data_IF_341902690482
#
_entry.id   IF_341902690482
#
_cell.length_a   1.000
_cell.length_b   1.000
_cell.length_c   1.000
_cell.angle_alpha   90.00
_cell.angle_beta   90.00
_cell.angle_gamma   90.00
#
_symmetry.space_group_name_H-M   'P 1'
#
loop_
_entity.id
_entity.type
_entity.pdbx_description
1 polymer ?
#
# COMPACT_ATOMS: atom_id res chain seq x y z
N UNK A 1 -26.54 -7.46 3.79
CA UNK A 1 -25.36 -6.80 3.06
C UNK A 1 -24.03 -7.69 2.25
N UNK A 2 -23.77 -6.35 1.05
CA UNK A 2 -23.03 -6.84 0.51
C UNK A 2 -21.88 -6.34 0.66
N UNK A 3 -20.70 -7.16 0.49
CA UNK A 3 -19.04 -6.76 1.29
C UNK A 3 -18.38 -6.27 -0.14
N UNK A 4 -17.63 -5.76 -0.27
CA UNK A 4 -16.83 -5.44 -1.41
C UNK A 4 -15.23 -5.58 -0.78
N UNK A 5 -14.20 -6.72 -0.97
CA UNK A 5 -13.18 -6.81 -0.44
C UNK A 5 -12.22 -6.14 -1.56
N UNK A 6 -11.61 -5.63 -1.32
CA UNK A 6 -10.62 -4.94 -2.42
C UNK A 6 -8.68 -5.93 -1.73
N UNK A 7 -8.58 -7.05 -2.31
CA UNK A 7 -7.66 -7.79 -1.95
C UNK A 7 -6.39 -7.69 -2.49
N UNK A 8 -6.11 -6.50 -3.46
CA UNK A 8 -5.24 -6.20 -4.49
C UNK A 8 -3.44 -6.22 -3.74
N UNK A 9 -3.48 -6.18 -2.65
CA UNK A 9 -2.24 -6.10 -1.60
C UNK A 9 -2.11 -7.91 -0.88
N UNK A 10 -3.10 -8.71 -0.90
CA UNK A 10 -3.14 -10.17 -0.39
C UNK A 10 -2.29 -10.83 0.03
N UNK A 11 -0.97 -10.45 -1.25
CA UNK A 11 -0.02 -11.73 -1.35
C UNK A 11 0.97 -10.98 -0.80
N UNK A 12 1.05 -9.63 -0.33
CA UNK A 12 1.97 -9.21 0.37
C UNK A 12 2.21 -8.81 1.73
N UNK A 13 1.89 -10.17 2.57
CA UNK A 13 2.29 -10.34 3.69
C UNK A 13 3.56 -10.45 3.99
N UNK A 14 4.18 -10.18 5.49
CA UNK A 14 5.32 -10.83 6.20
C UNK A 14 5.42 -12.13 5.91
N UNK A 15 6.70 -12.66 5.84
CA UNK A 15 7.26 -13.40 6.27
C UNK A 15 6.73 -14.44 7.20
N UNK A 16 6.04 -15.50 7.12
CA UNK A 16 5.55 -16.29 7.95
C UNK A 16 3.87 -15.96 8.14
N UNK A 17 3.62 -14.92 8.36
CA UNK A 17 1.86 -14.30 8.16
C UNK A 17 1.56 -15.14 6.86
N UNK A 18 -0.31 -15.20 6.94
CA UNK A 18 -0.73 -15.59 6.26
C UNK A 18 -1.55 -14.21 5.97
N UNK A 19 -2.35 -14.22 4.73
CA UNK A 19 -3.53 -13.18 4.31
C UNK A 19 -5.00 -14.57 4.12
N UNK A 20 -5.82 -13.98 5.07
CA UNK A 20 -7.23 -14.70 5.10
C UNK A 20 -8.11 -14.25 4.25
N UNK A 21 -8.73 -14.27 3.16
CA UNK A 21 -9.69 -14.12 1.97
C UNK A 21 -10.93 -13.52 2.70
N UNK A 22 -11.91 -12.43 2.73
CA UNK A 22 -13.07 -12.58 3.41
C UNK A 22 -14.03 -13.36 3.07
N UNK A 23 -14.01 -14.07 1.78
CA UNK A 23 -14.68 -14.98 1.13
C UNK A 23 -14.55 -15.93 1.94
N UNK A 24 -13.58 -16.29 2.62
CA UNK A 24 -12.92 -17.51 3.00
C UNK A 24 -13.45 -17.97 4.36
N UNK A 25 -13.93 -16.78 4.55
CA UNK A 25 -14.30 -16.81 6.62
C UNK A 25 -15.79 -17.63 7.08
N UNK A 26 -16.47 -17.99 6.40
CA UNK A 26 -17.46 -18.66 6.46
C UNK A 26 -18.28 -18.64 5.00
N UNK A 27 -19.56 -19.46 4.80
CA UNK A 27 -20.75 -19.44 3.48
C UNK A 27 -21.22 -18.30 3.93
N UNK A 28 -21.67 -17.33 4.71
CA UNK A 28 -22.46 -16.02 4.69
C UNK A 28 -21.37 -15.13 3.98
N UNK A 29 -19.86 -14.91 4.49
CA UNK A 29 -19.18 -14.38 3.90
C UNK A 29 -19.03 -15.02 2.42
N UNK A 30 -18.94 -15.88 2.18
CA UNK A 30 -18.26 -15.93 0.18
C UNK A 30 -19.48 -16.09 -0.10
N UNK A 31 -21.07 -15.89 -0.22
CA UNK A 31 -21.97 -15.66 -0.37
C UNK A 31 -22.79 -14.02 -0.84
N UNK A 32 -21.83 -13.43 0.20
CA UNK A 32 -22.41 -12.05 0.28
C UNK A 32 -21.01 -10.81 -0.49
N UNK A 33 -19.96 -11.76 -0.82
CA UNK A 33 -18.63 -10.79 -1.59
C UNK A 33 -18.53 -10.75 -2.95
N UNK A 34 -18.06 -9.93 -3.19
CA UNK A 34 -16.98 -9.56 -4.20
C UNK A 34 -15.69 -9.03 -4.14
N UNK A 35 -15.13 -9.69 -3.92
CA UNK A 35 -13.56 -9.93 -3.87
C UNK A 35 -12.82 -9.47 -5.40
N UNK A 36 -12.08 -8.38 -5.16
CA UNK A 36 -10.99 -7.66 -6.15
C UNK A 36 -9.79 -8.28 -6.02
N UNK A 37 -9.31 -8.76 -7.37
CA UNK A 37 -7.84 -8.77 -7.02
C UNK A 37 -7.39 -9.02 -7.96
N UNK A 38 -5.65 -8.52 -8.36
CA UNK A 38 -4.94 -7.81 -9.44
C UNK A 38 -3.29 -8.49 -8.96
N UNK A 39 -2.97 -9.08 -9.84
CA UNK A 39 -1.55 -9.33 -10.19
C UNK A 39 -0.35 -7.70 -9.62
N UNK A 40 -1.04 -6.48 -10.40
CA UNK A 40 -0.50 -5.39 -10.47
C UNK A 40 0.93 -5.14 -9.11
N UNK A 41 -0.18 -5.56 -7.80
CA UNK A 41 0.88 -4.60 -6.78
C UNK A 41 2.27 -5.77 -6.52
N UNK A 42 1.66 -7.04 -6.42
CA UNK A 42 2.66 -8.25 -6.09
C UNK A 42 3.53 -8.72 -6.68
N UNK A 43 3.42 -8.16 -8.42
CA UNK A 43 4.10 -8.80 -9.53
C UNK A 43 4.57 -7.45 -10.27
N UNK A 44 4.18 -6.17 -9.75
CA UNK A 44 4.72 -4.96 -10.50
C UNK A 44 4.05 -4.86 -11.88
N UNK A 45 2.88 -5.17 -12.25
CA UNK A 45 2.09 -5.14 -13.10
C UNK A 45 0.76 -4.36 -13.12
N UNK A 46 1.22 -3.15 -12.41
CA UNK A 46 -0.07 -2.25 -12.60
C UNK A 46 -0.25 -1.39 -14.19
N UNK A 47 1.28 -1.26 -14.90
CA UNK A 47 0.81 -0.92 -16.21
C UNK A 47 0.00 -1.48 -17.37
N UNK A 48 -0.40 -2.81 -17.18
CA UNK A 48 -1.23 -3.64 -17.62
C UNK A 48 -2.96 -3.27 -17.66
N UNK A 49 -3.50 -2.55 -16.18
CA UNK A 49 -4.41 -1.81 -15.87
C UNK A 49 -5.15 -3.23 -15.59
N UNK A 50 -5.08 -4.31 -15.48
CA UNK A 50 -5.62 -5.39 -15.24
C UNK A 50 -6.18 -6.09 -14.26
N UNK A 51 -7.58 -6.00 -13.77
CA UNK A 51 -7.44 -6.99 -12.27
C UNK A 51 -9.36 -8.02 -12.55
N UNK A 52 -9.39 -8.80 -11.59
CA UNK A 52 -10.52 -9.88 -11.46
C UNK A 52 -11.12 -9.84 -10.36
N UNK A 53 -12.62 -10.11 -10.40
CA UNK A 53 -13.37 -10.34 -9.68
C UNK A 53 -14.10 -11.25 -9.64
N UNK A 54 -14.05 -12.12 -8.21
CA UNK A 54 -14.81 -13.14 -8.03
C UNK A 54 -16.01 -13.24 -6.68
N UNK A 55 -16.79 -13.59 -7.61
CA UNK A 55 -18.11 -13.47 -6.81
C UNK A 55 -18.93 -14.80 -6.60
N UNK A 56 -19.30 -15.26 -5.68
CA UNK A 56 -20.13 -16.98 -5.68
C UNK A 56 -21.21 -16.99 -5.90
N UNK A 57 -21.78 -15.97 -5.63
CA UNK A 57 -23.11 -15.55 -5.89
C UNK A 57 -23.64 -15.44 -7.16
N UNK A 58 -24.24 -16.18 -7.90
CA UNK A 58 -24.70 -15.99 -9.51
C UNK A 58 -25.15 -14.55 -10.04
N UNK A 59 -26.34 -14.49 -9.22
CA UNK A 59 -27.20 -13.19 -8.87
C UNK A 59 -26.42 -11.46 -9.13
N UNK A 60 -25.78 -11.52 -7.87
CA UNK A 60 -24.51 -10.69 -7.96
C UNK A 60 -23.38 -10.78 -9.05
N UNK A 61 -23.01 -11.51 -9.18
CA UNK A 61 -22.04 -12.03 -10.62
C UNK A 61 -22.75 -11.67 -11.87
N UNK A 62 -23.96 -12.01 -12.05
CA UNK A 62 -24.40 -11.24 -13.95
C UNK A 62 -24.74 -10.10 -13.62
N UNK A 63 -25.12 -9.79 -12.29
CA UNK A 63 -25.36 -7.82 -12.38
C UNK A 63 -24.08 -6.87 -12.55
N UNK A 64 -22.81 -7.91 -11.70
CA UNK A 64 -21.36 -7.12 -12.12
C UNK A 64 -20.87 -7.40 -13.54
N UNK A 65 -21.44 -8.78 -13.77
CA UNK A 65 -21.13 -9.26 -15.28
C UNK A 65 -21.49 -7.81 -16.58
N UNK A 66 -23.00 -7.95 -16.28
CA UNK A 66 -23.60 -6.88 -17.21
C UNK A 66 -23.03 -5.41 -17.06
N UNK A 67 -22.94 -4.61 -15.81
CA UNK A 67 -22.14 -3.60 -15.48
C UNK A 67 -20.75 -3.53 -16.28
N UNK A 68 -20.10 -4.08 -16.38
CA UNK A 68 -18.99 -4.59 -16.69
C UNK A 68 -18.70 -4.43 -18.20
N UNK A 69 -19.93 -4.95 -18.95
CA UNK A 69 -20.09 -4.54 -20.74
C UNK A 69 -21.01 -3.23 -20.87
N UNK A 70 -21.86 -3.20 -20.09
CA UNK A 70 -22.49 -1.74 -19.87
C UNK A 70 -21.42 -0.55 -20.09
N UNK A 71 -20.72 -0.35 -19.24
CA UNK A 71 -19.68 0.82 -18.88
C UNK A 71 -17.95 0.54 -19.98
N UNK A 72 -18.18 -0.83 -20.35
CA UNK A 72 -16.85 -0.76 -21.49
C UNK A 72 -15.52 -1.29 -20.84
N UNK A 73 -15.76 -1.91 -19.89
CA UNK A 73 -14.55 -2.28 -19.03
C UNK A 73 -14.32 -3.73 -18.77
N UNK A 74 -15.25 -4.73 -19.43
CA UNK A 74 -14.77 -5.51 -19.26
C UNK A 74 -13.76 -6.36 -19.96
N UNK A 75 -13.30 -5.80 -21.10
CA UNK A 75 -12.44 -6.56 -21.74
C UNK A 75 -11.05 -5.57 -21.33
N UNK A 76 -9.87 -6.65 -21.23
CA UNK A 76 -8.06 -6.99 -20.21
C UNK A 76 -7.38 -6.51 -21.66
N UNK A 77 -6.35 -5.76 -21.44
CA UNK A 77 -5.19 -5.73 -22.64
C UNK A 77 -4.78 -7.07 -22.68
N UNK A 78 -4.61 -6.97 -23.72
CA UNK A 78 -4.19 -8.73 -24.52
C UNK A 78 -3.30 -9.11 -23.89
N UNK A 79 -2.02 -8.43 -23.40
CA UNK A 79 -1.35 -8.96 -22.41
C UNK A 79 -1.19 -9.15 -21.20
N UNK A 80 -2.36 -8.97 -20.71
CA UNK A 80 -2.66 -8.69 -19.09
C UNK A 80 -2.92 -9.91 -18.64
N UNK A 81 -3.79 -10.91 -19.55
CA UNK A 81 -4.11 -12.44 -18.89
C UNK A 81 -2.92 -13.11 -18.71
N UNK A 82 -1.98 -13.02 -19.92
CA UNK A 82 -0.97 -13.81 -20.04
C UNK A 82 0.23 -13.34 -19.06
N UNK A 83 0.16 -12.22 -18.72
CA UNK A 83 1.20 -12.15 -17.94
C UNK A 83 0.64 -12.03 -16.69
N UNK A 84 -0.67 -11.77 -15.81
CA UNK A 84 -1.78 -12.61 -15.00
C UNK A 84 -1.16 -13.80 -14.88
N UNK A 85 -1.52 -14.99 -15.54
CA UNK A 85 -1.39 -16.14 -15.40
C UNK A 85 0.03 -16.57 -15.01
N UNK A 86 1.34 -16.62 -15.76
CA UNK A 86 2.75 -16.51 -15.65
C UNK A 86 2.92 -15.67 -14.21
N UNK A 87 2.81 -14.46 -13.84
CA UNK A 87 2.97 -14.22 -12.17
C UNK A 87 2.20 -15.14 -11.41
N UNK A 88 0.98 -15.77 -11.00
CA UNK A 88 0.11 -16.71 -10.35
C UNK A 88 0.55 -17.81 -10.23
N UNK A 89 0.83 -18.59 -11.57
CA UNK A 89 1.29 -19.50 -11.31
C UNK A 89 2.71 -19.98 -11.66
N UNK A 90 3.90 -19.17 -11.72
CA UNK A 90 5.38 -19.62 -11.80
C UNK A 90 5.88 -18.11 -11.13
N UNK A 91 5.56 -17.68 -10.70
CA UNK A 91 5.83 -16.12 -9.93
C UNK A 91 6.25 -16.47 -8.26
N UNK A 92 5.78 -17.84 -7.52
CA UNK A 92 5.59 -18.09 -6.47
C UNK A 92 7.08 -17.94 -5.31
N UNK A 93 8.22 -17.96 -6.30
CA UNK A 93 9.58 -17.76 -5.69
C UNK A 93 9.91 -16.56 -5.87
N UNK A 94 9.49 -15.53 -6.90
CA UNK A 94 9.45 -14.25 -7.02
C UNK A 94 9.01 -13.61 -6.06
N UNK A 95 7.72 -13.92 -5.82
CA UNK A 95 6.57 -13.29 -4.68
C UNK A 95 7.63 -13.49 -3.12
N UNK A 96 7.97 -14.57 -2.96
CA UNK A 96 8.44 -14.57 -1.61
C UNK A 96 9.85 -14.57 -1.07
N UNK A 97 11.03 -14.00 -2.34
CA UNK A 97 11.78 -13.40 -2.26
C UNK A 97 11.61 -11.83 -1.72
N UNK A 98 10.73 -11.32 -2.73
CA UNK A 98 9.74 -10.36 -2.74
C UNK A 98 9.83 -9.57 -1.13
N UNK A 99 8.55 -10.47 -0.61
CA UNK A 99 8.21 -10.46 0.37
C UNK A 99 9.53 -10.12 1.93
N UNK A 100 10.49 -11.35 1.97
CA UNK A 100 11.43 -11.14 2.46
C UNK A 100 12.26 -9.65 2.46
N UNK A 101 12.23 -9.08 0.81
CA UNK A 101 13.27 -8.05 0.56
C UNK A 101 12.27 -6.82 1.63
N UNK A 102 10.71 -6.80 1.25
CA UNK A 102 10.08 -5.68 1.51
C UNK A 102 10.43 -5.98 3.37
N UNK A 103 10.21 -7.12 4.05
CA UNK A 103 10.22 -7.18 5.25
C UNK A 103 11.76 -6.57 5.87
N UNK A 104 12.69 -6.95 5.10
CA UNK A 104 14.04 -6.23 5.04
C UNK A 104 13.57 -5.15 5.49
N UNK A 105 12.88 -4.37 4.46
CA UNK A 105 13.48 -2.96 4.13
C UNK A 105 12.16 -2.05 5.05
N UNK A 106 10.93 -2.71 5.50
CA UNK A 106 10.52 -2.51 6.66
C UNK A 106 10.89 -2.21 7.78
N UNK A 107 11.85 -3.42 8.48
CA UNK A 107 12.41 -3.56 9.75
C UNK A 107 13.89 -2.36 9.84
N UNK A 108 14.17 -2.21 8.66
CA UNK A 108 15.22 -1.21 8.17
C UNK A 108 14.95 0.55 8.25
N UNK A 109 13.67 0.75 8.13
CA UNK A 109 13.17 1.73 8.13
C UNK A 109 12.41 2.24 9.37
N UNK A 110 11.86 0.76 10.11
CA UNK A 110 11.58 0.79 11.56
C UNK A 110 12.71 1.63 12.44
N UNK A 111 14.09 0.78 12.52
CA UNK A 111 15.24 0.77 13.20
C UNK A 111 15.65 2.17 13.01
N UNK A 112 15.34 2.62 11.62
CA UNK A 112 15.82 4.43 11.44
C UNK A 112 15.21 4.80 12.47
N UNK A 113 13.66 5.27 12.09
CA UNK A 113 12.98 6.04 12.56
C UNK A 113 12.87 5.97 14.00
N UNK A 114 12.86 4.85 14.39
CA UNK A 114 13.40 4.87 15.99
C UNK A 114 14.69 5.62 16.76
N UNK A 115 15.33 5.41 16.29
CA UNK A 115 16.76 5.80 16.20
C UNK A 115 17.21 7.12 16.17
N UNK A 116 16.31 7.54 14.78
CA UNK A 116 17.47 8.84 13.95
C UNK A 116 15.83 10.02 14.11
N UNK A 117 14.88 9.48 14.71
CA UNK A 117 13.61 10.48 14.40
C UNK A 117 12.29 9.86 15.39
N UNK A 118 13.04 9.89 16.52
CA UNK A 118 12.43 9.11 17.88
C UNK A 118 10.57 9.01 18.55
N UNK A 119 10.29 10.71 17.27
CA UNK A 119 9.06 11.39 17.60
C UNK A 119 8.07 11.34 16.72
N UNK A 120 8.79 10.10 15.49
CA UNK A 120 7.68 9.88 14.54
C UNK A 120 7.84 8.01 14.33
N UNK A 121 6.22 7.42 14.78
CA UNK A 121 6.45 6.06 14.91
C UNK A 121 5.41 5.73 13.45
N UNK A 122 6.34 4.52 12.76
CA UNK A 122 5.79 3.89 12.17
C UNK A 122 4.71 2.42 12.80
N UNK A 123 3.53 2.78 12.37
CA UNK A 123 2.66 1.99 12.50
C UNK A 123 3.11 0.48 12.11
N UNK A 124 2.98 -0.76 13.25
CA UNK A 124 3.42 -1.97 12.95
C UNK A 124 2.13 -2.37 12.19
N UNK A 125 2.64 -2.97 10.96
CA UNK A 125 1.90 -4.01 10.00
C UNK A 125 2.44 -5.09 9.68
N UNK A 126 1.54 -5.91 9.16
CA UNK A 126 1.85 -7.49 8.90
C UNK A 126 1.92 -7.55 7.42
N UNK A 127 1.51 -6.82 6.44
CA UNK A 127 1.53 -6.65 5.17
C UNK A 127 1.85 -5.31 4.68
N UNK A 128 1.83 -5.39 3.57
CA UNK A 128 2.09 -4.27 2.77
C UNK A 128 3.64 -3.87 2.75
N UNK A 129 3.91 -3.02 1.32
CA UNK A 129 5.16 -2.24 1.46
C UNK A 129 4.83 -0.68 1.33
N UNK A 130 3.58 -0.68 2.27
CA UNK A 130 3.40 0.80 2.57
C UNK A 130 3.59 1.20 3.82
N UNK A 131 4.36 1.84 4.58
CA UNK A 131 4.81 2.26 6.10
C UNK A 131 3.96 3.51 6.54
N UNK A 132 3.19 3.47 7.33
CA UNK A 132 2.22 4.09 7.95
C UNK A 132 3.18 5.26 9.04
N UNK A 133 3.24 6.46 8.80
CA UNK A 133 4.58 6.99 9.59
C UNK A 133 3.44 8.26 10.79
N UNK A 134 3.15 7.80 12.32
CA UNK A 134 2.12 8.41 13.09
C UNK A 134 3.88 10.14 12.79
N UNK A 135 2.85 11.21 13.11
CA UNK A 135 3.61 12.51 12.84
C UNK A 135 2.68 13.58 13.59
N UNK A 136 1.80 12.92 14.31
CA UNK A 136 1.01 13.51 14.99
C UNK A 136 1.88 14.84 16.37
N UNK A 137 3.27 14.80 16.35
CA UNK A 137 3.81 15.88 17.22
C UNK A 137 4.27 16.92 15.82
N UNK A 138 3.57 16.86 14.61
CA UNK A 138 3.48 18.09 14.03
C UNK A 138 2.47 18.44 13.91
N UNK A 139 1.43 18.11 14.32
CA UNK A 139 0.05 18.70 14.17
C UNK A 139 -0.42 20.28 14.48
N UNK A 140 -0.75 21.16 13.29
CA UNK A 140 -1.60 20.32 12.31
C UNK A 140 -0.95 20.83 11.43
N UNK A 141 0.21 20.63 11.34
CA UNK A 141 1.12 21.10 10.28
C UNK A 141 1.93 20.00 9.07
N UNK A 142 1.01 18.62 9.52
CA UNK A 142 1.61 17.41 8.74
C UNK A 142 1.59 17.73 6.87
N UNK A 143 0.38 18.10 6.55
CA UNK A 143 0.24 18.33 5.15
C UNK A 143 1.20 19.40 4.47
N UNK A 144 1.46 20.50 5.32
CA UNK A 144 2.49 21.49 5.11
C UNK A 144 4.25 20.94 5.54
N UNK A 145 4.16 20.04 5.85
CA UNK A 145 5.49 19.30 5.85
C UNK A 145 5.78 17.99 5.15
N UNK A 146 4.74 17.56 4.57
CA UNK A 146 4.73 17.48 3.33
C UNK A 146 5.41 17.76 1.88
N UNK A 147 4.56 19.02 1.75
CA UNK A 147 4.94 19.54 0.63
C UNK A 147 5.98 20.37 0.78
N UNK A 148 6.85 20.67 1.91
CA UNK A 148 8.16 21.05 2.34
C UNK A 148 9.23 19.91 1.96
N UNK A 149 8.53 18.85 2.61
CA UNK A 149 10.11 17.77 1.87
C UNK A 149 10.11 17.68 0.57
N UNK A 150 8.94 17.61 -0.09
CA UNK A 150 8.53 17.66 -2.01
C UNK A 150 9.66 18.64 -2.22
N UNK A 151 9.64 20.06 -1.57
CA UNK A 151 9.99 20.98 -1.96
C UNK A 151 11.45 21.37 -1.99
N UNK A 152 11.54 21.48 -0.65
CA UNK A 152 13.08 21.46 -0.23
C UNK A 152 14.04 20.09 -0.11
N UNK A 153 13.84 18.83 -0.09
CA UNK A 153 14.55 17.79 0.07
C UNK A 153 14.32 17.02 -0.81
N UNK A 154 13.63 16.95 -2.39
CA UNK A 154 13.02 16.25 -3.08
C UNK A 154 12.54 14.83 -2.81
N UNK A 155 12.21 15.11 -1.40
CA UNK A 155 10.99 13.53 -0.84
C UNK A 155 9.55 13.66 -1.15
N UNK A 156 9.40 12.85 -2.32
CA UNK A 156 7.64 12.95 -2.30
C UNK A 156 7.20 11.89 -1.53
N UNK A 157 6.48 12.16 -0.55
CA UNK A 157 5.53 11.21 0.43
C UNK A 157 3.99 11.32 0.22
N UNK A 158 3.08 10.37 0.95
CA UNK A 158 1.46 10.75 0.25
C UNK A 158 1.08 10.93 2.24
N UNK A 159 0.31 12.66 1.85
CA UNK A 159 -0.26 13.11 3.01
C UNK A 159 -1.48 12.00 3.65
N UNK A 160 -1.36 12.16 4.59
CA UNK A 160 -2.39 11.32 5.65
C UNK A 160 -4.03 11.42 5.38
N UNK A 161 -4.15 12.61 5.39
CA UNK A 161 -5.37 13.48 5.12
C UNK A 161 -6.00 12.77 3.53
N UNK A 162 -5.47 12.53 2.74
CA UNK A 162 -5.74 12.23 1.46
C UNK A 162 -6.81 10.86 1.46
N UNK A 163 -6.80 10.41 2.96
CA UNK A 163 -7.22 8.72 3.25
C UNK A 163 -8.46 9.29 4.32
N UNK A 164 -8.65 10.45 4.56
CA UNK A 164 -9.68 11.08 5.38
C UNK A 164 -9.01 11.73 6.77
N UNK A 165 -10.17 12.06 7.64
CA UNK A 165 -9.69 12.72 8.58
C UNK A 165 -9.00 12.12 9.56
N UNK A 166 -9.37 10.92 9.78
CA UNK A 166 -8.39 10.08 10.58
C UNK A 166 -6.82 9.56 10.43
N UNK A 167 -6.37 10.49 9.27
CA UNK A 167 -5.17 10.23 8.57
C UNK A 167 -4.58 11.92 8.55
N UNK A 168 -5.12 13.09 8.96
CA UNK A 168 -4.29 13.83 8.94
C UNK A 168 -3.22 14.39 9.93
N UNK A 169 -2.87 13.32 10.80
CA UNK A 169 -1.69 13.33 11.63
C UNK A 169 -0.81 12.00 10.83
N UNK A 170 -0.50 11.84 9.87
CA UNK A 170 -0.03 10.72 9.29
C UNK A 170 0.66 11.00 7.73
N UNK A 171 2.09 10.90 7.52
CA UNK A 171 2.38 10.39 6.10
C UNK A 171 2.09 9.27 5.68
N UNK A 172 2.52 8.59 4.54
CA UNK A 172 2.52 6.96 4.13
C UNK A 172 4.00 7.18 3.13
N UNK A 173 4.29 6.04 2.98
CA UNK A 173 6.05 6.06 2.55
C UNK A 173 5.65 4.46 1.33
N UNK A 174 5.87 4.90 0.38
CA UNK A 174 6.35 3.53 -0.18
C UNK A 174 7.80 3.08 -0.23
N UNK A 175 8.34 1.82 0.32
CA UNK A 175 9.17 1.20 0.63
C UNK A 175 9.54 0.20 -0.29
N UNK A 176 8.66 -0.13 -1.59
CA UNK A 176 8.76 -1.13 -2.43
C UNK A 176 10.05 -0.58 -3.40
N UNK A 177 11.47 -0.42 -2.91
CA UNK A 177 12.64 0.28 -3.65
C UNK A 177 13.82 -0.37 -3.72
N UNK A 178 14.40 0.19 -4.14
CA UNK A 178 16.16 -0.49 -3.96
C UNK A 178 16.76 0.03 -2.26
N UNK A 179 16.91 -0.73 -1.51
CA UNK A 179 17.45 -0.28 -0.02
C UNK A 179 18.14 1.21 -0.30
N UNK A 180 19.48 1.13 -0.84
CA UNK A 180 19.90 2.25 -0.99
C UNK A 180 19.14 3.55 -1.34
N UNK A 181 18.02 3.52 -2.13
CA UNK A 181 16.93 4.63 -2.32
C UNK A 181 16.25 4.77 -1.62
N UNK A 182 15.86 3.97 -0.81
CA UNK A 182 14.80 4.17 0.82
C UNK A 182 15.57 4.60 1.90
N UNK A 183 16.77 4.33 2.15
CA UNK A 183 17.96 4.89 3.10
C UNK A 183 18.08 6.16 2.37
N UNK A 184 18.50 6.46 1.43
CA UNK A 184 18.66 7.71 1.22
C UNK A 184 17.02 8.77 1.26
N UNK A 185 15.92 8.18 1.01
CA UNK A 185 14.96 8.53 1.15
C UNK A 185 14.79 9.18 2.55
N UNK A 186 15.02 8.06 3.70
CA UNK A 186 14.51 8.12 5.53
C UNK A 186 16.05 9.46 5.67
N UNK A 187 16.68 9.44 5.45
CA UNK A 187 18.00 10.61 5.06
C UNK A 187 17.57 11.76 5.30
N UNK A 188 16.51 11.79 3.68
CA UNK A 188 16.08 13.46 3.24
C UNK A 188 14.42 13.68 4.46
N UNK A 189 14.04 12.79 4.59
CA UNK A 189 12.87 12.72 5.74
C UNK A 189 13.71 13.62 7.13
N UNK A 190 14.69 12.43 7.96
CA UNK A 190 15.43 13.61 8.87
C UNK A 190 15.82 14.93 8.83
N UNK A 191 16.53 15.20 7.39
CA UNK A 191 17.13 16.39 7.30
C UNK A 191 15.60 17.40 7.33
N UNK A 192 14.61 17.22 6.29
CA UNK A 192 13.89 17.84 6.49
C UNK A 192 13.04 18.02 7.74
N UNK A 193 12.46 17.19 8.61
CA UNK A 193 11.95 17.03 10.12
C UNK A 193 12.83 18.19 10.64
N UNK A 194 13.58 17.80 10.97
CA UNK A 194 14.79 18.76 11.75
C UNK A 194 14.76 19.94 10.92
N UNK A 195 14.68 20.35 10.00
CA UNK A 195 14.92 22.08 9.52
C UNK A 195 13.45 22.62 9.92
N UNK A 196 12.13 21.65 9.30
CA UNK A 196 10.96 22.06 9.78
C UNK A 196 10.27 22.56 11.23
N UNK A 197 10.86 21.72 11.81
CA UNK A 197 10.51 21.55 13.44
C UNK A 197 11.53 23.17 13.77
N UNK A 198 12.71 23.55 13.99
CA UNK A 198 13.73 24.82 13.50
C UNK A 198 12.70 25.89 13.40
N UNK A 199 11.99 25.84 12.01
CA UNK A 199 11.45 27.21 11.23
C UNK A 199 10.28 27.03 11.81
N UNK A 200 9.33 26.27 11.57
CA UNK A 200 7.93 26.52 12.16
C UNK A 200 7.35 26.08 13.39
N UNK A 201 7.92 25.31 14.42
CA UNK A 201 7.42 25.05 15.78
C UNK A 201 8.51 25.42 16.80
N UNK A 202 9.76 25.69 16.66
CA UNK A 202 10.82 26.36 17.64
C UNK A 202 11.03 27.86 17.25
N UNK A 203 10.31 28.48 16.84
CA UNK A 203 10.13 30.15 16.31
C UNK A 203 9.11 30.66 16.92
N UNK A 204 8.25 29.79 17.86
CA UNK A 204 6.85 30.51 18.20
C UNK A 204 7.10 30.18 19.79
#
# INVERSE_FOLDING_TARGET
MIVISDEIHCELCEPGKKYLPFASVNTSCLQNSITCLSASKAFNLAGLQAACVVIADEGIRNRIWRGFHTDEVAEPNVFACEASIAAWIEGKDWLKDLNHYISANKKTAQHYLKTQLPELHAVESQATYLLWIDCHVLHPFVDQFCDYLHKEHGLLVSKGSAYGKSGEDFIRINIACPNALMRTGLKRLSKGYCAFTKQFLECR
#
